data_IF_310090681211
#
_entry.id   IF_310090681211
#
_cell.length_a   1.000
_cell.length_b   1.000
_cell.length_c   1.000
_cell.angle_alpha   90.00
_cell.angle_beta   90.00
_cell.angle_gamma   90.00
#
_symmetry.space_group_name_H-M   'P 1'
#
loop_
_entity.id
_entity.type
_entity.pdbx_description
1 polymer ?
#
# COMPACT_ATOMS: atom_id res chain seq x y z
N UNK A 1 57.12 -26.92 -15.75
CA UNK A 1 56.33 -27.39 -16.72
C UNK A 1 54.85 -26.33 -16.29
N UNK A 2 54.92 -25.26 -16.76
CA UNK A 2 54.03 -25.04 -18.38
C UNK A 2 52.37 -25.25 -18.45
N UNK A 3 51.83 -24.18 -17.85
CA UNK A 3 50.60 -23.51 -18.13
C UNK A 3 50.30 -24.39 -19.68
N UNK A 4 48.98 -24.41 -19.68
CA UNK A 4 48.38 -24.26 -21.05
C UNK A 4 47.24 -22.59 -20.61
N UNK A 5 47.39 -21.89 -21.47
CA UNK A 5 46.29 -20.56 -21.69
C UNK A 5 45.14 -21.38 -22.52
N UNK A 6 44.28 -19.96 -22.98
CA UNK A 6 43.28 -19.88 -23.90
C UNK A 6 41.77 -20.98 -23.26
N UNK A 7 40.71 -20.39 -24.18
CA UNK A 7 40.34 -19.02 -24.94
C UNK A 7 39.30 -18.51 -24.52
N UNK A 8 38.98 -17.11 -24.48
CA UNK A 8 37.73 -16.44 -24.30
C UNK A 8 37.21 -16.38 -25.85
N UNK A 9 36.39 -17.01 -26.17
CA UNK A 9 35.19 -16.87 -26.38
C UNK A 9 33.89 -16.48 -26.21
N UNK A 10 33.37 -15.58 -26.38
CA UNK A 10 32.05 -14.79 -26.75
C UNK A 10 31.01 -15.57 -27.46
N UNK A 11 29.68 -15.87 -27.21
CA UNK A 11 28.79 -16.20 -28.14
C UNK A 11 27.94 -14.61 -27.66
N UNK A 12 27.85 -13.88 -29.13
CA UNK A 12 26.70 -12.97 -28.61
C UNK A 12 25.60 -13.40 -28.80
N UNK A 13 24.53 -13.57 -28.12
CA UNK A 13 23.27 -13.76 -28.95
C UNK A 13 21.80 -12.47 -28.35
N UNK A 14 22.09 -11.81 -29.45
CA UNK A 14 20.90 -10.58 -29.72
C UNK A 14 19.84 -10.80 -28.72
N UNK A 15 19.75 -9.50 -27.54
CA UNK A 15 18.67 -8.79 -26.89
C UNK A 15 17.40 -8.71 -28.09
N UNK A 16 16.40 -9.59 -28.24
CA UNK A 16 15.05 -8.97 -28.36
C UNK A 16 14.76 -8.07 -27.46
N UNK A 17 14.70 -6.90 -27.62
CA UNK A 17 14.29 -5.69 -26.86
C UNK A 17 12.95 -5.43 -27.31
N UNK A 18 11.49 -6.34 -26.92
CA UNK A 18 10.50 -6.08 -26.79
C UNK A 18 9.74 -5.13 -25.61
N UNK A 19 9.66 -4.39 -26.28
CA UNK A 19 9.68 -2.75 -25.22
C UNK A 19 7.80 -2.70 -24.51
N UNK A 20 7.43 -2.99 -23.60
CA UNK A 20 6.55 -2.77 -22.54
C UNK A 20 6.47 -1.35 -23.03
N UNK A 21 5.35 -0.73 -22.71
CA UNK A 21 4.83 0.89 -22.68
C UNK A 21 4.66 1.35 -21.95
N UNK A 22 5.29 1.83 -21.13
CA UNK A 22 5.02 2.90 -19.95
C UNK A 22 4.22 3.60 -20.15
N UNK A 23 3.16 3.45 -19.05
CA UNK A 23 2.48 4.55 -19.27
C UNK A 23 2.65 5.58 -17.53
N UNK A 24 3.14 6.53 -18.20
CA UNK A 24 3.44 7.39 -16.96
C UNK A 24 2.19 7.86 -16.03
N UNK A 25 2.24 7.94 -14.90
CA UNK A 25 1.25 8.40 -13.83
C UNK A 25 1.65 10.22 -13.76
N UNK A 26 0.59 11.07 -14.93
CA UNK A 26 0.63 12.45 -14.56
C UNK A 26 -0.72 12.77 -14.97
N UNK A 27 -1.12 13.43 -13.91
CA UNK A 27 -2.69 14.15 -14.20
C UNK A 27 -3.56 13.98 -12.89
N UNK A 28 -2.87 14.35 -11.68
CA UNK A 28 -3.82 15.54 -10.77
C UNK A 28 -3.99 16.66 -11.34
N UNK A 29 -5.24 16.86 -11.60
CA UNK A 29 -5.78 18.13 -11.88
C UNK A 29 -7.36 18.34 -11.69
N UNK A 30 -7.93 18.90 -10.24
CA UNK A 30 -9.40 19.34 -9.86
C UNK A 30 -10.55 18.96 -11.12
N UNK A 31 -11.28 17.84 -10.54
CA UNK A 31 -12.63 18.12 -10.72
C UNK A 31 -13.42 18.04 -9.86
N UNK A 32 -13.51 19.89 -9.78
CA UNK A 32 -15.01 19.87 -8.22
C UNK A 32 -15.48 21.26 -9.11
N UNK A 33 -14.84 21.81 -10.16
CA UNK A 33 -15.50 23.04 -10.71
C UNK A 33 -16.90 23.04 -11.39
N UNK A 34 -17.74 21.76 -12.08
CA UNK A 34 -18.84 21.38 -13.01
C UNK A 34 -20.12 21.83 -12.66
N UNK A 35 -19.64 21.18 -10.87
CA UNK A 35 -21.15 20.92 -10.30
C UNK A 35 -21.89 21.90 -10.25
N UNK A 36 -21.08 23.54 -10.06
CA UNK A 36 -22.17 24.10 -9.33
C UNK A 36 -22.25 25.29 -10.18
N UNK A 37 -22.15 25.18 -11.55
CA UNK A 37 -22.68 26.47 -13.00
C UNK A 37 -24.10 25.63 -12.97
N UNK A 38 -24.93 24.36 -12.64
CA UNK A 38 -26.23 24.13 -13.44
C UNK A 38 -27.38 24.70 -12.87
N UNK A 39 -27.20 25.34 -11.23
CA UNK A 39 -28.29 25.08 -10.49
C UNK A 39 -28.57 26.81 -10.32
N UNK A 40 -28.02 28.07 -11.18
CA UNK A 40 -28.00 29.20 -10.94
C UNK A 40 -28.98 29.89 -12.39
N UNK A 41 -30.22 29.53 -12.17
CA UNK A 41 -31.75 30.14 -13.58
C UNK A 41 -32.42 29.71 -12.63
N UNK A 42 -33.39 30.16 -11.68
CA UNK A 42 -34.79 30.11 -11.69
C UNK A 42 -34.83 31.62 -10.90
N UNK A 43 -35.83 32.47 -11.77
CA UNK A 43 -37.06 33.30 -11.10
C UNK A 43 -37.28 34.13 -12.61
N UNK A 44 -38.33 34.96 -12.51
CA UNK A 44 -39.51 34.58 -11.90
C UNK A 44 -40.88 34.42 -12.43
N UNK A 45 -41.92 33.80 -12.11
CA UNK A 45 -43.34 34.35 -13.09
C UNK A 45 -43.63 35.81 -12.72
N UNK A 46 -43.67 36.65 -13.56
CA UNK A 46 -44.33 38.07 -13.61
C UNK A 46 -45.67 38.03 -14.16
N UNK A 47 -46.73 38.28 -13.40
CA UNK A 47 -48.36 38.40 -13.76
C UNK A 47 -48.26 39.72 -13.95
N UNK A 48 -48.64 39.81 -15.15
CA UNK A 48 -49.38 40.86 -15.82
C UNK A 48 -50.70 40.45 -16.02
N UNK A 49 -52.18 41.10 -15.28
CA UNK A 49 -53.62 40.98 -14.95
C UNK A 49 -53.77 41.40 -16.60
N UNK A 50 -54.36 41.29 -17.23
CA UNK A 50 -55.19 41.82 -18.25
C UNK A 50 -56.36 40.65 -18.76
N UNK A 51 -57.49 40.76 -18.58
CA UNK A 51 -58.88 39.90 -18.62
C UNK A 51 -58.73 40.28 -20.13
N UNK A 52 -58.62 39.03 -21.31
CA UNK A 52 -59.14 38.65 -22.46
C UNK A 52 -60.21 38.44 -22.60
N UNK A 53 -60.99 38.75 -23.09
CA UNK A 53 -62.54 38.54 -23.51
C UNK A 53 -61.81 38.49 -25.39
N UNK A 54 -62.66 36.98 -25.86
CA UNK A 54 -62.65 36.93 -27.52
C UNK A 54 -63.97 37.19 -27.56
N UNK A 55 -64.48 37.67 -28.50
CA UNK A 55 -65.63 37.64 -29.02
C UNK A 55 -65.43 37.40 -30.66
N UNK A 56 -65.69 36.58 -31.47
CA UNK A 56 -66.24 36.19 -32.55
C UNK A 56 -66.90 37.37 -33.58
N UNK A 57 -65.95 37.61 -34.77
CA UNK A 57 -67.47 38.31 -35.59
C UNK A 57 -67.96 37.73 -36.85
N UNK A 58 -68.75 37.99 -36.92
CA UNK A 58 -70.03 36.95 -37.47
C UNK A 58 -69.67 36.98 -39.26
N UNK A 59 -68.82 37.65 -39.37
CA UNK A 59 -69.07 37.29 -41.28
C UNK A 59 -67.54 37.12 -41.96
N UNK A 60 -66.55 36.53 -40.73
CA UNK A 60 -65.38 35.58 -41.31
C UNK A 60 -64.54 35.32 -39.92
N UNK A 61 -64.59 33.99 -40.13
CA UNK A 61 -64.28 32.66 -38.88
C UNK A 61 -62.62 32.62 -38.16
N UNK A 62 -61.59 33.57 -39.65
CA UNK A 62 -60.45 33.69 -39.19
C UNK A 62 -59.42 34.42 -38.56
N UNK A 63 -60.31 35.53 -37.95
CA UNK A 63 -59.74 36.67 -37.54
C UNK A 63 -60.15 36.64 -35.75
N UNK A 64 -59.38 36.75 -34.75
CA UNK A 64 -59.98 36.49 -33.30
C UNK A 64 -58.95 38.39 -32.91
N UNK A 65 -60.30 38.66 -32.69
CA UNK A 65 -60.01 40.19 -32.05
C UNK A 65 -59.61 40.54 -30.31
N UNK A 66 -58.19 40.72 -30.07
CA UNK A 66 -57.97 40.66 -28.48
C UNK A 66 -57.65 42.35 -28.14
N UNK A 67 -58.77 42.65 -27.84
CA UNK A 67 -58.70 44.34 -27.06
C UNK A 67 -58.00 43.91 -25.61
N UNK A 68 -57.01 44.68 -25.46
CA UNK A 68 -56.28 45.09 -24.31
C UNK A 68 -56.41 46.35 -23.93
N UNK A 69 -57.11 46.74 -23.12
CA UNK A 69 -57.61 47.96 -22.59
C UNK A 69 -57.00 48.28 -21.68
N UNK A 70 -55.82 49.28 -22.18
CA UNK A 70 -55.21 50.16 -20.82
C UNK A 70 -55.78 51.53 -20.58
N UNK A 71 -55.94 51.61 -19.31
CA UNK A 71 -56.99 52.79 -18.50
C UNK A 71 -56.81 54.39 -19.51
N UNK A 72 -57.74 55.32 -19.08
CA UNK A 72 -57.99 56.18 -19.95
C UNK A 72 -56.54 57.41 -20.00
N UNK A 73 -56.95 57.72 -21.53
CA UNK A 73 -56.07 58.35 -22.43
C UNK A 73 -54.80 58.19 -23.02
N UNK A 74 -54.37 56.90 -23.11
CA UNK A 74 -53.58 56.50 -23.92
C UNK A 74 -53.58 56.01 -25.32
N UNK A 75 -53.02 56.72 -25.96
CA UNK A 75 -52.95 55.80 -27.71
C UNK A 75 -53.31 54.03 -27.67
N UNK A 76 -53.75 53.59 -28.32
CA UNK A 76 -53.84 52.77 -28.31
C UNK A 76 -52.95 51.86 -29.56
N UNK A 77 -51.78 50.93 -29.33
CA UNK A 77 -50.66 50.52 -30.07
C UNK A 77 -51.52 49.66 -30.64
N UNK A 78 -52.39 49.04 -31.44
CA UNK A 78 -52.31 48.07 -32.64
C UNK A 78 -51.44 46.70 -32.65
N UNK A 79 -51.80 45.99 -31.80
CA UNK A 79 -50.74 44.97 -32.42
C UNK A 79 -51.59 43.74 -33.18
N UNK A 80 -51.63 43.30 -33.90
CA UNK A 80 -52.45 42.45 -35.38
C UNK A 80 -51.13 41.22 -35.45
N UNK A 81 -51.62 39.68 -34.61
CA UNK A 81 -50.61 39.03 -34.29
C UNK A 81 -51.45 38.19 -35.38
N UNK A 82 -50.71 38.26 -36.66
CA UNK A 82 -50.82 37.16 -37.61
C UNK A 82 -51.61 35.36 -37.37
N UNK A 83 -52.16 34.98 -37.69
CA UNK A 83 -52.42 33.33 -37.47
C UNK A 83 -51.22 32.72 -38.00
N UNK A 84 -50.38 33.52 -38.78
CA UNK A 84 -49.01 32.63 -38.93
C UNK A 84 -47.92 32.39 -38.11
N UNK A 85 -47.58 33.48 -37.54
CA UNK A 85 -46.93 33.96 -36.55
C UNK A 85 -47.48 32.76 -35.16
N UNK A 86 -48.66 32.69 -35.08
CA UNK A 86 -49.55 32.04 -33.77
C UNK A 86 -48.74 29.99 -34.19
N UNK A 87 -49.24 29.88 -35.84
CA UNK A 87 -48.43 28.42 -35.95
C UNK A 87 -47.03 28.05 -36.18
N UNK A 88 -46.52 29.27 -36.25
CA UNK A 88 -44.60 28.99 -36.47
C UNK A 88 -44.13 29.59 -34.76
N UNK A 89 -45.26 29.65 -34.16
CA UNK A 89 -44.62 29.62 -32.71
C UNK A 89 -45.15 27.73 -32.04
N UNK A 90 -46.08 27.78 -32.18
CA UNK A 90 -46.34 25.96 -31.87
C UNK A 90 -45.36 24.99 -32.90
N UNK A 91 -45.03 25.78 -34.04
CA UNK A 91 -44.31 24.55 -34.40
C UNK A 91 -42.64 24.69 -33.84
N UNK A 92 -42.16 25.69 -33.63
CA UNK A 92 -41.38 26.06 -32.47
C UNK A 92 -40.88 25.47 -31.23
N UNK A 93 -42.57 25.10 -30.55
CA UNK A 93 -42.57 24.38 -29.37
C UNK A 93 -42.79 23.09 -29.44
N UNK A 94 -42.76 22.37 -30.23
CA UNK A 94 -42.72 21.31 -31.06
C UNK A 94 -41.84 20.61 -31.19
N UNK A 95 -41.02 21.29 -32.04
CA UNK A 95 -39.53 20.95 -32.47
C UNK A 95 -38.53 21.44 -31.18
N UNK A 96 -38.74 22.13 -30.19
CA UNK A 96 -38.05 21.97 -29.12
C UNK A 96 -38.54 20.68 -28.21
N UNK A 97 -39.49 20.35 -27.80
CA UNK A 97 -40.14 19.37 -27.29
C UNK A 97 -39.40 17.96 -27.74
N UNK A 98 -39.28 18.25 -29.53
CA UNK A 98 -38.77 16.92 -30.07
C UNK A 98 -37.22 16.78 -30.02
N UNK A 99 -36.96 17.93 -30.07
CA UNK A 99 -35.00 17.91 -29.77
C UNK A 99 -34.88 17.74 -28.25
N UNK A 100 -35.71 18.11 -27.34
CA UNK A 100 -35.73 17.41 -25.50
C UNK A 100 -35.69 16.34 -25.51
N UNK A 101 -36.70 15.47 -26.25
CA UNK A 101 -37.02 14.33 -26.21
C UNK A 101 -36.02 13.50 -26.58
N UNK A 102 -35.51 13.78 -28.03
CA UNK A 102 -34.09 12.80 -28.68
C UNK A 102 -32.80 13.18 -27.90
N UNK A 103 -32.44 14.48 -26.62
CA UNK A 103 -31.68 14.51 -26.33
C UNK A 103 -31.56 13.78 -24.90
N UNK A 104 -33.05 13.77 -24.53
CA UNK A 104 -33.06 12.93 -23.36
C UNK A 104 -33.10 11.23 -23.76
N UNK A 105 -33.53 11.00 -24.52
CA UNK A 105 -33.14 9.92 -25.06
C UNK A 105 -31.76 9.19 -25.41
N UNK A 106 -30.87 10.46 -26.15
CA UNK A 106 -29.39 10.11 -26.17
C UNK A 106 -28.79 9.88 -24.83
N UNK A 107 -29.12 10.96 -23.76
CA UNK A 107 -28.62 10.91 -22.40
C UNK A 107 -29.08 9.35 -21.63
N UNK A 108 -30.15 9.10 -21.64
CA UNK A 108 -30.61 7.63 -21.20
C UNK A 108 -29.79 6.46 -21.58
N UNK A 109 -29.36 6.05 -22.98
CA UNK A 109 -28.56 5.50 -23.93
C UNK A 109 -27.42 5.65 -23.09
N UNK A 110 -26.81 6.85 -23.35
CA UNK A 110 -25.40 6.95 -22.98
C UNK A 110 -25.31 6.34 -21.24
N UNK A 111 -25.61 6.72 -20.61
CA UNK A 111 -26.15 6.27 -19.08
C UNK A 111 -26.26 5.02 -18.95
N UNK A 112 -26.94 4.14 -19.92
CA UNK A 112 -27.38 2.68 -20.09
C UNK A 112 -25.94 2.27 -20.63
N UNK A 113 -25.39 2.56 -21.95
CA UNK A 113 -24.19 1.86 -22.38
C UNK A 113 -23.00 2.28 -21.20
N UNK A 114 -23.33 3.10 -20.46
CA UNK A 114 -22.11 3.26 -19.45
C UNK A 114 -22.25 1.95 -18.27
N UNK A 115 -23.28 1.83 -18.12
CA UNK A 115 -23.73 0.99 -16.75
C UNK A 115 -22.82 -0.17 -17.31
N UNK A 116 -24.13 -0.72 -19.01
CA UNK A 116 -23.18 -2.21 -19.16
C UNK A 116 -21.74 -2.42 -19.37
N UNK A 117 -21.28 -1.48 -19.87
CA UNK A 117 -19.96 -1.76 -20.08
C UNK A 117 -19.02 -1.38 -18.39
N UNK A 118 -19.63 -1.14 -17.25
CA UNK A 118 -19.10 -1.22 -16.52
C UNK A 118 -19.52 -2.37 -15.64
N UNK A 119 -21.00 -2.90 -15.77
CA UNK A 119 -20.90 -4.34 -15.65
C UNK A 119 -19.96 -5.52 -16.16
N UNK A 120 -20.19 -5.98 -17.53
CA UNK A 120 -19.10 -6.40 -18.37
C UNK A 120 -17.87 -6.68 -17.94
N UNK A 121 -16.94 -4.99 -17.66
CA UNK A 121 -15.70 -4.76 -16.92
C UNK A 121 -16.01 -5.65 -15.25
N UNK A 122 -16.54 -5.25 -14.69
CA UNK A 122 -16.70 -6.35 -13.25
C UNK A 122 -16.71 -7.57 -13.45
N UNK A 123 -17.33 -8.08 -14.45
CA UNK A 123 -17.82 -9.45 -14.26
C UNK A 123 -16.33 -10.39 -14.89
N UNK A 124 -15.76 -9.38 -16.00
CA UNK A 124 -14.60 -9.71 -16.41
C UNK A 124 -13.27 -9.71 -15.66
N UNK A 125 -13.34 -8.62 -14.71
CA UNK A 125 -12.49 -8.69 -13.65
C UNK A 125 -12.37 -9.68 -12.53
N UNK A 126 -13.90 -9.98 -12.05
CA UNK A 126 -14.57 -10.74 -10.72
C UNK A 126 -13.94 -12.41 -11.99
N UNK A 127 -14.21 -12.53 -12.75
CA UNK A 127 -13.53 -13.76 -13.63
C UNK A 127 -12.00 -14.11 -13.46
N UNK A 128 -11.32 -13.40 -14.21
CA UNK A 128 -10.04 -12.71 -13.84
C UNK A 128 -9.24 -13.10 -12.23
N UNK A 129 -10.14 -12.03 -11.25
CA UNK A 129 -9.65 -12.90 -9.82
C UNK A 129 -9.55 -13.95 -9.67
N UNK A 130 -10.72 -14.83 -9.77
CA UNK A 130 -11.21 -16.33 -9.48
C UNK A 130 -10.19 -17.18 -10.37
N UNK A 131 -9.68 -16.94 -11.53
CA UNK A 131 -8.55 -17.72 -12.47
C UNK A 131 -7.34 -17.76 -11.67
N UNK A 132 -6.92 -16.29 -11.08
CA UNK A 132 -5.48 -16.08 -10.49
C UNK A 132 -5.41 -16.70 -8.91
N UNK A 133 -6.77 -16.83 -8.48
CA UNK A 133 -7.18 -17.50 -6.93
C UNK A 133 -6.95 -18.79 -7.17
N UNK A 134 -7.75 -19.31 -8.20
CA UNK A 134 -7.23 -21.13 -8.38
C UNK A 134 -6.00 -21.14 -8.58
N UNK A 135 -5.11 -20.74 -9.62
CA UNK A 135 -3.48 -20.48 -9.85
C UNK A 135 -3.06 -20.69 -8.75
N UNK A 136 -2.99 -19.73 -7.90
CA UNK A 136 -2.63 -19.06 -6.31
C UNK A 136 -2.48 -20.47 -5.43
N UNK A 137 -3.88 -21.50 -5.62
CA UNK A 137 -4.14 -22.64 -4.62
C UNK A 137 -3.93 -23.70 -5.35
N UNK A 138 -3.74 -24.00 -6.93
CA UNK A 138 -2.91 -24.91 -7.78
C UNK A 138 -1.03 -24.96 -7.22
N UNK A 139 -0.74 -23.74 -7.37
CA UNK A 139 0.91 -23.22 -7.02
C UNK A 139 1.03 -23.73 -5.32
N UNK A 140 0.29 -23.27 -4.56
CA UNK A 140 0.40 -23.60 -2.67
C UNK A 140 0.24 -25.00 -2.57
N UNK A 141 -0.85 -25.50 -3.40
CA UNK A 141 -0.78 -27.13 -3.08
C UNK A 141 0.29 -28.00 -3.90
N UNK A 142 1.15 -27.66 -4.86
CA UNK A 142 2.05 -28.28 -5.60
C UNK A 142 3.38 -27.92 -4.93
N UNK A 143 3.36 -26.82 -4.26
CA UNK A 143 4.59 -26.48 -3.31
C UNK A 143 4.52 -26.71 -1.44
N UNK A 144 3.93 -28.18 -1.64
CA UNK A 144 3.86 -28.84 -0.55
C UNK A 144 5.51 -29.67 -0.10
N UNK A 145 6.03 -29.63 -1.02
CA UNK A 145 7.58 -29.22 -0.58
C UNK A 145 7.91 -27.95 0.26
N UNK A 146 8.55 -27.94 1.62
CA UNK A 146 8.91 -27.22 2.68
C UNK A 146 9.89 -26.36 1.98
N UNK A 147 9.56 -25.31 1.02
CA UNK A 147 10.82 -24.56 0.17
C UNK A 147 11.42 -23.46 1.37
N UNK A 148 12.94 -23.23 1.04
CA UNK A 148 13.33 -22.16 1.68
C UNK A 148 12.91 -20.87 1.92
N UNK A 149 11.49 -20.55 0.54
CA UNK A 149 11.28 -19.23 1.17
C UNK A 149 9.72 -19.37 2.11
N UNK A 150 8.76 -20.51 1.90
CA UNK A 150 7.94 -20.93 3.54
C UNK A 150 8.84 -20.72 4.22
N UNK A 151 9.66 -21.92 4.86
CA UNK A 151 10.33 -21.68 5.43
C UNK A 151 10.65 -20.08 6.52
N UNK A 152 11.47 -19.10 5.55
CA UNK A 152 11.97 -18.21 5.71
C UNK A 152 10.89 -17.38 6.79
N UNK A 153 9.76 -17.32 5.46
CA UNK A 153 8.44 -16.42 6.31
C UNK A 153 8.16 -16.98 7.04
N UNK A 154 7.57 -18.26 7.67
CA UNK A 154 7.12 -18.32 8.41
C UNK A 154 7.98 -18.07 10.12
N UNK A 155 9.33 -18.70 9.87
CA UNK A 155 10.21 -17.70 10.51
C UNK A 155 9.88 -16.80 11.33
N UNK A 156 9.82 -15.55 9.91
CA UNK A 156 9.72 -14.47 10.67
C UNK A 156 8.32 -14.30 11.29
N UNK A 157 7.33 -14.50 11.06
CA UNK A 157 6.33 -14.89 11.60
C UNK A 157 6.04 -15.34 12.43
N UNK A 158 6.55 -16.25 12.83
CA UNK A 158 6.85 -16.82 14.61
C UNK A 158 7.51 -15.39 15.36
N UNK A 159 8.57 -15.31 14.85
CA UNK A 159 9.73 -14.48 16.00
C UNK A 159 8.90 -13.03 15.56
N UNK A 160 8.31 -12.84 14.89
CA UNK A 160 7.38 -11.22 14.64
C UNK A 160 7.97 -10.67 16.17
N UNK A 161 7.41 -10.74 17.22
CA UNK A 161 7.19 -10.21 18.19
C UNK A 161 8.43 -10.59 19.69
N UNK A 162 9.53 -11.53 18.56
CA UNK A 162 10.35 -11.74 19.98
C UNK A 162 10.28 -12.83 20.17
N UNK A 163 11.01 -14.04 21.11
CA UNK A 163 10.59 -15.07 22.24
C UNK A 163 9.31 -14.87 23.06
N UNK A 164 8.52 -15.09 22.93
CA UNK A 164 7.24 -15.55 23.82
C UNK A 164 7.74 -17.00 24.52
N UNK A 165 7.62 -16.47 25.72
CA UNK A 165 7.95 -18.35 27.09
C UNK A 165 6.82 -18.88 26.52
N UNK A 166 5.71 -18.63 26.03
CA UNK A 166 4.19 -19.92 26.66
C UNK A 166 4.59 -20.19 24.73
N UNK A 167 5.41 -20.08 23.95
CA UNK A 167 5.86 -20.73 22.55
C UNK A 167 6.78 -21.55 22.14
N UNK A 168 7.67 -21.43 23.54
CA UNK A 168 9.42 -22.36 23.52
C UNK A 168 8.93 -23.70 22.85
N UNK A 169 7.92 -24.54 23.64
CA UNK A 169 8.21 -25.93 23.06
C UNK A 169 7.32 -25.79 21.31
N UNK A 170 6.90 -24.88 20.91
CA UNK A 170 6.24 -25.06 19.43
C UNK A 170 7.42 -24.53 18.70
N UNK A 171 7.96 -23.46 18.72
CA UNK A 171 9.17 -23.36 18.33
C UNK A 171 10.32 -24.44 17.70
N UNK A 172 10.53 -25.07 19.38
CA UNK A 172 11.83 -26.13 19.24
C UNK A 172 11.22 -27.40 18.01
N UNK A 173 10.03 -26.92 18.22
CA UNK A 173 9.29 -28.56 17.52
C UNK A 173 9.37 -28.25 15.84
N UNK A 174 9.44 -26.63 15.41
CA UNK A 174 9.54 -25.98 14.30
C UNK A 174 10.59 -25.95 13.64
N UNK A 175 11.89 -25.58 14.87
CA UNK A 175 13.18 -25.82 14.40
C UNK A 175 13.68 -27.46 13.85
N UNK A 176 13.29 -28.37 14.90
CA UNK A 176 13.93 -29.68 14.53
C UNK A 176 12.88 -30.03 13.28
N UNK A 177 11.77 -29.90 13.08
CA UNK A 177 10.71 -30.13 11.73
C UNK A 177 11.74 -29.22 10.51
N UNK A 178 12.27 -28.14 10.74
CA UNK A 178 12.90 -27.51 9.95
C UNK A 178 13.87 -27.13 9.54
N UNK A 179 14.47 -27.51 10.09
CA UNK A 179 16.00 -26.82 10.20
C UNK A 179 16.66 -28.56 10.20
N UNK A 180 18.43 -28.93 9.70
CA UNK A 180 19.10 -29.57 10.88
C UNK A 180 19.63 -29.52 12.06
N UNK A 181 19.98 -31.05 12.18
CA UNK A 181 20.27 -30.80 13.81
C UNK A 181 21.16 -29.67 14.23
N UNK A 182 21.99 -29.55 13.10
CA UNK A 182 23.32 -29.09 13.66
C UNK A 182 23.31 -27.74 12.90
N UNK A 183 22.01 -26.84 12.57
CA UNK A 183 21.80 -25.36 12.22
C UNK A 183 22.82 -24.42 11.95
N UNK A 184 23.75 -23.77 11.71
CA UNK A 184 24.68 -23.27 11.70
C UNK A 184 23.85 -21.51 12.28
N UNK A 185 24.16 -21.00 13.33
CA UNK A 185 23.64 -19.34 13.23
C UNK A 185 24.74 -18.67 14.01
N UNK A 186 24.53 -17.12 14.32
CA UNK A 186 25.55 -16.27 14.52
C UNK A 186 25.99 -16.54 16.39
N UNK A 187 25.04 -17.70 16.79
CA UNK A 187 24.94 -17.83 18.22
C UNK A 187 25.91 -19.26 18.69
N UNK A 188 26.15 -20.13 17.37
CA UNK A 188 26.78 -21.27 17.52
C UNK A 188 25.49 -22.09 16.62
N UNK A 189 25.39 -23.53 17.21
CA UNK A 189 24.71 -24.29 16.38
C UNK A 189 23.35 -24.99 17.04
N UNK A 190 22.85 -25.67 16.56
CA UNK A 190 21.73 -26.28 16.78
C UNK A 190 20.45 -25.64 17.18
N UNK A 191 19.10 -26.21 17.58
CA UNK A 191 17.87 -25.59 17.71
C UNK A 191 18.27 -24.64 19.18
N UNK A 192 18.76 -24.96 20.20
CA UNK A 192 19.09 -24.13 21.27
C UNK A 192 19.70 -22.26 20.47
N UNK A 193 20.31 -22.92 19.80
CA UNK A 193 21.62 -21.43 19.39
C UNK A 193 20.12 -20.64 18.72
N UNK A 194 19.54 -21.23 18.05
CA UNK A 194 18.30 -20.35 16.96
C UNK A 194 17.52 -19.33 18.10
N UNK A 195 16.95 -20.03 19.02
CA UNK A 195 16.29 -19.69 20.02
C UNK A 195 17.04 -18.99 20.76
N UNK A 196 18.01 -18.79 21.53
CA UNK A 196 18.81 -17.87 21.79
C UNK A 196 19.50 -16.58 20.99
N UNK A 197 19.28 -16.33 20.07
CA UNK A 197 19.33 -15.76 19.03
C UNK A 197 18.28 -14.45 19.41
N UNK A 198 16.69 -15.11 19.60
CA UNK A 198 15.64 -13.84 19.92
C UNK A 198 15.61 -14.30 21.13
N UNK A 199 16.30 -14.85 22.36
CA UNK A 199 15.97 -14.73 23.60
C UNK A 199 16.53 -13.22 24.18
N UNK A 200 17.44 -12.80 23.37
CA UNK A 200 17.94 -11.41 23.60
C UNK A 200 16.81 -10.20 23.70
N UNK A 201 16.28 -10.43 22.69
CA UNK A 201 15.20 -9.31 22.26
C UNK A 201 14.40 -8.94 23.94
N UNK A 202 14.13 -10.05 24.67
CA UNK A 202 13.08 -9.82 25.65
C UNK A 202 13.98 -8.88 26.56
N UNK A 203 15.12 -8.24 26.77
CA UNK A 203 15.60 -7.07 27.39
C UNK A 203 15.16 -5.84 26.49
N UNK A 204 14.06 -5.00 25.41
CA UNK A 204 13.70 -4.41 24.70
C UNK A 204 11.78 -4.67 25.08
N UNK A 205 11.54 -3.56 24.74
CA UNK A 205 10.14 -3.56 24.78
C UNK A 205 9.20 -3.16 23.55
N UNK A 206 8.19 -3.43 23.36
CA UNK A 206 7.62 -2.79 22.00
C UNK A 206 8.20 -3.72 20.72
N UNK A 207 8.69 -4.99 21.11
CA UNK A 207 9.53 -5.14 19.93
C UNK A 207 9.10 -5.93 18.81
N UNK A 208 9.38 -5.56 17.38
CA UNK A 208 7.98 -5.91 16.44
C UNK A 208 9.52 -6.23 15.10
N UNK A 209 9.20 -7.29 14.89
CA UNK A 209 10.61 -7.70 13.16
C UNK A 209 9.47 -8.16 12.18
N UNK A 210 9.43 -6.78 11.23
CA UNK A 210 8.82 -6.53 9.56
C UNK A 210 10.09 -7.71 8.69
N UNK A 211 9.67 -8.64 7.97
CA UNK A 211 9.66 -8.57 6.95
C UNK A 211 9.53 -8.29 5.25
N UNK A 212 10.69 -7.20 5.08
CA UNK A 212 10.27 -6.30 3.71
C UNK A 212 10.40 -6.72 2.78
N UNK A 213 11.36 -7.85 2.68
CA UNK A 213 11.91 -7.91 1.20
C UNK A 213 12.82 -9.94 1.22
N UNK A 214 12.36 -10.64 0.35
CA UNK A 214 13.17 -11.89 0.23
C UNK A 214 13.56 -12.01 -1.44
N UNK A 215 14.99 -12.62 -1.51
CA UNK A 215 15.35 -13.17 -2.67
C UNK A 215 15.98 -14.12 -2.66
N UNK A 216 16.07 -14.98 -3.67
CA UNK A 216 16.37 -16.17 -3.71
C UNK A 216 17.64 -15.83 -4.34
N UNK A 217 18.69 -16.75 -3.81
CA UNK A 217 19.95 -17.08 -3.94
C UNK A 217 20.30 -18.88 -4.59
N UNK A 218 21.40 -19.27 -5.15
CA UNK A 218 22.11 -20.27 -6.04
C UNK A 218 21.75 -21.49 -4.80
N UNK A 219 21.97 -21.02 -3.32
CA UNK A 219 21.49 -22.16 -2.61
C UNK A 219 21.26 -21.77 -1.04
N UNK A 220 20.01 -20.75 -1.31
CA UNK A 220 19.30 -20.30 -0.66
C UNK A 220 18.47 -18.75 -0.69
N UNK A 221 17.95 -18.66 0.86
CA UNK A 221 17.31 -17.13 0.48
C UNK A 221 17.55 -15.92 1.27
N UNK A 222 18.02 -14.91 1.19
CA UNK A 222 18.36 -14.01 1.59
C UNK A 222 16.96 -12.65 1.89
N UNK A 223 16.56 -12.67 3.00
CA UNK A 223 15.25 -12.06 3.65
C UNK A 223 16.20 -10.48 4.11
N UNK A 224 15.28 -9.36 4.12
CA UNK A 224 15.49 -8.28 4.64
C UNK A 224 14.77 -7.66 5.57
N UNK A 225 15.01 -7.43 6.86
CA UNK A 225 13.82 -6.97 7.88
C UNK A 225 14.57 -5.77 7.95
N UNK A 226 12.95 -5.12 9.17
CA UNK A 226 13.06 -4.13 9.86
C UNK A 226 12.84 -4.27 11.59
N UNK A 227 13.47 -4.45 12.11
CA UNK A 227 13.27 -4.16 13.58
C UNK A 227 13.23 -3.27 14.31
N UNK A 228 12.17 -3.02 15.27
CA UNK A 228 11.71 -1.84 16.00
C UNK A 228 11.62 -2.39 17.00
N UNK A 229 12.03 -1.61 18.43
CA UNK A 229 12.16 -1.76 19.72
C UNK A 229 12.76 -0.67 20.39
N UNK A 230 12.27 -0.68 21.47
CA UNK A 230 11.91 0.58 22.70
C UNK A 230 12.92 0.40 23.35
N UNK A 231 13.93 1.20 23.83
CA UNK A 231 14.84 0.88 24.46
C UNK A 231 14.90 1.44 25.85
N UNK A 232 14.25 0.42 27.40
CA UNK A 232 13.85 0.74 28.57
C UNK A 232 14.56 1.01 29.21
N UNK A 233 14.60 1.43 30.87
CA UNK A 233 15.33 0.96 31.88
C UNK A 233 15.86 -0.38 32.31
N UNK A 234 15.43 -1.24 31.89
CA UNK A 234 15.32 -2.65 31.32
C UNK A 234 16.37 -2.80 30.76
N UNK A 235 16.49 -2.34 29.69
CA UNK A 235 17.56 -2.39 28.22
C UNK A 235 18.62 -1.74 29.08
N UNK A 236 18.60 -0.64 29.67
CA UNK A 236 19.93 0.38 29.91
C UNK A 236 20.80 -0.57 30.69
N UNK A 237 19.81 -1.73 31.86
CA UNK A 237 20.68 -2.08 33.25
C UNK A 237 21.21 -3.33 32.72
N UNK A 238 20.48 -4.11 31.59
CA UNK A 238 20.97 -5.44 31.22
C UNK A 238 21.31 -5.21 29.86
N UNK A 239 21.60 -4.48 29.08
CA UNK A 239 22.32 -4.36 27.41
C UNK A 239 23.39 -3.34 27.60
N UNK A 240 23.33 -2.20 28.20
CA UNK A 240 24.30 -1.09 28.50
C UNK A 240 24.97 -0.47 29.67
N UNK A 241 25.41 -1.67 30.73
CA UNK A 241 25.77 -1.59 32.38
C UNK A 241 26.26 -0.07 31.93
N UNK A 242 27.54 0.23 31.59
CA UNK A 242 28.02 1.63 31.59
C UNK A 242 27.67 2.80 31.91
N UNK A 243 26.00 2.49 31.45
CA UNK A 243 25.46 4.08 31.04
C UNK A 243 24.60 4.14 32.55
N UNK A 244 24.98 3.40 33.59
CA UNK A 244 24.52 3.28 34.92
C UNK A 244 25.59 3.87 35.97
N UNK A 245 26.92 4.10 35.51
CA UNK A 245 27.99 4.79 35.98
C UNK A 245 27.64 6.33 36.24
N UNK A 246 27.40 7.35 36.55
CA UNK A 246 26.90 8.40 36.44
C UNK A 246 27.76 9.49 35.67
N UNK A 247 28.69 8.95 35.18
CA UNK A 247 29.76 9.61 34.46
C UNK A 247 28.76 9.64 32.76
N UNK A 248 27.90 8.54 32.90
CA UNK A 248 27.38 8.66 30.88
C UNK A 248 25.85 8.58 31.28
N UNK A 249 25.35 9.05 32.57
CA UNK A 249 23.73 9.79 32.20
C UNK A 249 22.96 10.28 31.29
N UNK A 250 23.90 11.86 30.68
CA UNK A 250 23.43 12.42 29.28
C UNK A 250 22.99 11.00 28.20
N UNK A 251 24.24 10.08 28.34
CA UNK A 251 23.64 9.43 27.19
C UNK A 251 22.71 8.32 27.34
N UNK A 252 22.53 7.61 28.99
CA UNK A 252 21.56 7.56 29.44
C UNK A 252 20.13 7.76 28.42
N UNK A 253 19.75 9.11 29.03
CA UNK A 253 18.77 10.30 28.94
C UNK A 253 18.74 10.31 26.93
N UNK A 254 19.62 10.48 26.55
CA UNK A 254 19.05 10.27 24.68
C UNK A 254 18.92 9.16 24.66
N UNK A 255 18.82 7.45 25.06
CA UNK A 255 18.74 6.38 24.81
C UNK A 255 16.89 6.08 25.09
N UNK A 256 16.96 6.51 26.70
CA UNK A 256 15.71 6.10 27.61
C UNK A 256 14.50 6.55 26.61
N UNK A 257 13.56 5.78 26.82
CA UNK A 257 12.26 5.32 25.79
C UNK A 257 11.85 5.90 24.24
N UNK A 258 13.71 5.64 23.57
CA UNK A 258 13.41 5.75 22.28
C UNK A 258 13.41 4.71 21.66
N UNK A 259 12.46 4.98 20.73
CA UNK A 259 12.32 3.82 19.87
C UNK A 259 13.20 3.40 18.76
N UNK A 260 14.00 2.93 18.55
CA UNK A 260 14.86 2.30 17.64
C UNK A 260 14.58 1.32 16.39
N UNK A 261 15.25 2.02 15.28
CA UNK A 261 14.32 0.71 14.04
C UNK A 261 16.12 0.10 13.23
N UNK A 262 16.12 -1.06 13.33
CA UNK A 262 17.49 -1.88 12.75
C UNK A 262 17.02 -2.97 12.07
N UNK A 263 18.05 -2.32 10.60
CA UNK A 263 17.74 -2.84 9.44
C UNK A 263 18.83 -4.11 9.38
N UNK A 264 17.82 -5.28 9.08
CA UNK A 264 18.33 -6.44 9.36
C UNK A 264 18.50 -7.53 7.85
N UNK A 265 19.77 -8.23 7.44
CA UNK A 265 19.98 -9.28 6.44
C UNK A 265 19.98 -10.55 6.97
N UNK A 266 18.86 -10.94 6.89
CA UNK A 266 19.59 -12.72 7.05
C UNK A 266 19.67 -13.96 5.83
N UNK A 267 20.46 -14.58 5.91
CA UNK A 267 20.69 -15.46 4.66
C UNK A 267 20.48 -17.01 5.39
N UNK A 268 19.56 -17.62 4.88
CA UNK A 268 18.90 -18.96 5.13
C UNK A 268 19.41 -19.47 4.02
N UNK A 269 20.37 -20.85 4.50
CA UNK A 269 21.12 -21.77 3.76
C UNK A 269 20.15 -22.69 3.74
N UNK A 270 20.36 -23.50 2.15
CA UNK A 270 19.17 -25.02 2.55
C UNK A 270 20.22 -25.94 1.92
N UNK A 271 19.50 -27.21 2.69
CA UNK A 271 20.28 -28.66 2.23
C UNK A 271 19.34 -29.14 1.37
N UNK A 272 19.65 -29.30 0.05
CA UNK A 272 18.54 -29.69 -1.00
C UNK A 272 18.71 -31.62 -0.25
N UNK A 273 19.20 -31.69 0.45
CA UNK A 273 19.41 -33.58 0.73
C UNK A 273 18.66 -33.82 1.50
N UNK A 274 18.26 -32.98 2.52
CA UNK A 274 17.27 -33.29 3.85
C UNK A 274 16.22 -32.35 4.02
N UNK A 275 16.38 -31.12 2.60
CA UNK A 275 14.79 -30.58 2.41
C UNK A 275 14.94 -29.69 3.99
N UNK A 276 15.70 -29.50 4.56
CA UNK A 276 15.45 -28.20 5.72
C UNK A 276 16.98 -27.40 5.58
N UNK A 277 16.88 -26.04 6.31
CA UNK A 277 17.93 -24.98 6.30
C UNK A 277 19.17 -25.58 7.47
N UNK A 278 20.29 -25.42 6.90
CA UNK A 278 21.69 -25.69 7.60
C UNK A 278 22.47 -24.58 7.46
N UNK A 279 21.76 -23.30 7.73
CA UNK A 279 22.70 -22.29 8.68
C UNK A 279 21.51 -21.19 8.17
N UNK A 280 21.44 -20.47 9.20
CA UNK A 280 20.62 -18.98 9.47
C UNK A 280 21.56 -17.78 9.96
N UNK A 281 22.39 -16.66 9.08
CA UNK A 281 23.37 -15.87 9.02
C UNK A 281 22.60 -14.66 9.41
N UNK A 282 22.98 -13.92 10.38
CA UNK A 282 22.12 -12.26 10.40
C UNK A 282 23.29 -11.59 10.45
N UNK A 283 23.25 -10.51 9.88
CA UNK A 283 23.45 -9.01 9.84
C UNK A 283 22.27 -8.06 10.38
N UNK A 284 22.81 -7.22 10.94
CA UNK A 284 22.13 -6.10 11.63
C UNK A 284 22.86 -4.97 11.56
N UNK A 285 22.41 -3.81 11.45
CA UNK A 285 22.99 -2.35 11.11
C UNK A 285 22.38 -1.88 12.87
N UNK A 286 22.95 -1.48 13.43
CA UNK A 286 22.53 -1.18 15.03
C UNK A 286 23.10 0.06 14.84
N UNK A 287 24.36 0.71 13.89
CA UNK A 287 25.36 1.93 14.32
C UNK A 287 24.40 2.63 13.49
N UNK A 288 23.95 2.44 12.40
CA UNK A 288 22.57 3.86 12.02
C UNK A 288 22.00 4.47 13.11
N UNK A 289 21.11 3.70 13.82
CA UNK A 289 19.95 4.84 14.78
C UNK A 289 20.87 4.85 15.74
N UNK A 290 21.92 4.30 16.24
CA UNK A 290 22.36 4.82 17.69
C UNK A 290 23.37 5.67 17.37
N UNK A 291 23.95 5.79 15.95
CA UNK A 291 24.57 7.45 15.84
C UNK A 291 23.50 8.53 15.60
N UNK A 292 22.71 8.39 15.13
CA UNK A 292 21.26 9.14 15.16
C UNK A 292 20.64 9.86 16.41
N UNK A 293 20.75 8.72 16.96
CA UNK A 293 20.54 9.15 18.37
C UNK A 293 21.82 9.88 19.72
N UNK A 294 23.08 9.62 19.08
CA UNK A 294 23.52 9.68 20.15
C UNK A 294 24.80 10.84 19.64
N UNK A 295 24.51 11.17 18.20
CA UNK A 295 25.10 12.55 17.68
C UNK A 295 26.18 12.45 17.34
N UNK A 296 27.46 11.26 17.83
CA UNK A 296 28.75 11.28 17.53
C UNK A 296 29.30 9.99 17.69
N UNK A 297 30.71 9.25 16.74
CA UNK A 297 30.91 8.04 16.90
C UNK A 297 31.49 7.48 18.64
N UNK A 298 31.90 8.63 18.76
CA UNK A 298 32.89 8.65 19.99
C UNK A 298 31.50 8.48 21.36
N UNK A 299 30.51 9.14 21.32
CA UNK A 299 29.33 8.45 22.45
C UNK A 299 28.91 7.06 22.06
N UNK A 300 28.80 6.55 20.58
CA UNK A 300 28.52 5.35 20.47
C UNK A 300 29.39 4.00 21.07
N UNK A 301 30.73 4.57 20.74
CA UNK A 301 31.78 3.65 21.69
C UNK A 301 31.44 4.42 22.91
N UNK A 302 31.29 4.77 23.34
CA UNK A 302 31.55 4.70 24.75
C UNK A 302 30.05 3.73 25.14
N UNK A 303 28.89 3.99 24.96
CA UNK A 303 27.72 3.24 25.48
C UNK A 303 28.28 1.79 24.70
N UNK A 304 28.44 1.54 23.50
CA UNK A 304 29.31 -0.02 23.63
C UNK A 304 30.29 -0.34 24.03
N UNK A 305 30.81 0.73 25.02
CA UNK A 305 31.84 -0.51 25.81
C UNK A 305 31.33 -0.92 26.90
N UNK A 306 31.64 -2.28 26.75
CA UNK A 306 31.13 -3.38 27.93
C UNK A 306 29.70 -3.62 27.39
N UNK A 307 29.29 -3.26 26.68
CA UNK A 307 27.66 -3.78 26.37
C UNK A 307 28.02 -5.14 26.08
N UNK A 308 26.75 -5.49 25.97
CA UNK A 308 26.46 -7.36 25.93
C UNK A 308 25.79 -7.32 24.95
N UNK A 309 25.64 -6.69 23.94
CA UNK A 309 25.55 -6.40 22.00
C UNK A 309 26.81 -5.70 21.36
N UNK A 310 27.01 -6.21 20.17
CA UNK A 310 27.69 -6.34 19.24
C UNK A 310 27.14 -5.10 18.38
N UNK A 311 27.41 -3.93 17.48
CA UNK A 311 26.99 -3.27 16.29
C UNK A 311 26.48 -4.09 15.42
N UNK A 312 26.76 -5.23 15.16
CA UNK A 312 25.82 -6.15 13.95
C UNK A 312 24.99 -6.70 15.08
N UNK A 313 24.40 -6.80 16.48
CA UNK A 313 23.51 -7.13 16.93
C UNK A 313 23.79 -8.47 17.78
N UNK A 314 25.12 -8.70 17.76
CA UNK A 314 25.02 -10.66 18.52
C UNK A 314 25.76 -9.95 20.30
N UNK A 315 25.09 -11.07 20.54
CA UNK A 315 25.37 -10.87 22.01
C UNK A 315 26.91 -11.33 22.34
N UNK A 316 28.03 -10.62 23.07
CA UNK A 316 28.93 -10.92 23.33
C UNK A 316 28.58 -12.18 24.56
N UNK A 317 29.19 -12.93 24.23
CA UNK A 317 29.28 -14.37 25.00
C UNK A 317 29.73 -13.57 26.79
N UNK A 318 29.34 -13.64 27.89
CA UNK A 318 30.09 -13.42 28.87
C UNK A 318 30.84 -14.86 28.84
N UNK A 319 31.89 -15.33 28.98
CA UNK A 319 32.90 -16.14 29.64
C UNK A 319 32.30 -15.79 31.06
N UNK A 320 31.27 -16.39 31.66
CA UNK A 320 31.19 -16.37 33.34
C UNK A 320 31.20 -17.99 33.49
N UNK A 321 31.97 -18.78 34.04
CA UNK A 321 32.11 -19.79 34.41
C UNK A 321 31.07 -20.51 35.56
N UNK A 322 29.88 -20.81 34.83
CA UNK A 322 29.08 -21.56 36.08
C UNK A 322 29.57 -22.54 36.65
N UNK A 323 30.13 -22.43 37.59
CA UNK A 323 30.19 -22.76 38.83
C UNK A 323 29.36 -23.64 39.34
N UNK A 324 29.08 -25.08 39.03
CA UNK A 324 27.73 -25.97 39.80
C UNK A 324 28.23 -25.81 40.91
N UNK A 325 27.78 -25.35 41.98
CA UNK A 325 28.10 -25.80 43.83
C UNK A 325 26.26 -26.19 44.01
#
# INVERSE_FOLDING_TARGET
MQFPRRTNTSPNLLLSTDTLPTSSIQGEESYTDEITKINSCTTPAAQLGGEIFLSESPTNPSTKRIRLVRGPGGHTTELTVDSSVENLLELAKNLERKQRRERQRRYRKKQNDQLHMLEKTTAELSKEIGVLESRRKIISASLKTYNVWNLAMEYFRRFRNGLKKTEVVSLIDFVHKTMTVDVATNSGYGATAVLKCWGYLHWFEDVEVNLESMRKCTNGVISTTVASMTISERTLHNVFPTLLNGENEDLAGKLLGKRVTVTGVTYFEWDYTCDKASSIQTRNDVLTPMLGLLGSIENVSRVFDKALISLDFQWRQSFGEMSDD
#
